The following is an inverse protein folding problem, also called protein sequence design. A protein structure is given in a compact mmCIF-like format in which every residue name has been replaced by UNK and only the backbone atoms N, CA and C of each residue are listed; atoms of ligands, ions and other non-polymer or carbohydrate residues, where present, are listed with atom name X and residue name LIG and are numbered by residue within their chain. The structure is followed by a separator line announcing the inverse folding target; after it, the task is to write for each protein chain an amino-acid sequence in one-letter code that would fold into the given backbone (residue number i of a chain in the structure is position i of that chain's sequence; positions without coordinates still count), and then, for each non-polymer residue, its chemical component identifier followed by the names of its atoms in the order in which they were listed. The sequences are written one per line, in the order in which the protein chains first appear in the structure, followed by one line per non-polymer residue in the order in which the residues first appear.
data_IF_022795824744
#
_entry.id   IF_022795824744
#
_cell.length_a   1.000
_cell.length_b   1.000
_cell.length_c   1.000
_cell.angle_alpha   90.00
_cell.angle_beta   90.00
_cell.angle_gamma   90.00
#
_symmetry.space_group_name_H-M   'P 1'
#
loop_
_entity.id
_entity.type
_entity.pdbx_description
1 polymer ?
#
# COMPACT_ATOMS: atom_id res chain seq x y z
N UNK A 1 -12.70 15.84 27.07
CA UNK A 1 -12.86 14.66 25.96
C UNK A 1 -11.94 15.31 25.04
N UNK A 2 -10.64 14.71 24.56
CA UNK A 2 -9.83 15.43 23.36
C UNK A 2 -10.28 14.74 22.28
N UNK A 3 -10.86 15.26 20.92
CA UNK A 3 -11.20 14.82 20.06
C UNK A 3 -10.01 14.91 19.04
N UNK A 4 -9.23 13.42 19.31
CA UNK A 4 -8.03 13.57 18.34
C UNK A 4 -8.59 13.90 16.63
N UNK A 5 -7.68 15.18 16.69
CA UNK A 5 -7.54 15.93 15.50
C UNK A 5 -7.45 14.85 14.30
N UNK A 6 -8.15 14.36 13.31
CA UNK A 6 -8.22 13.65 12.28
C UNK A 6 -6.63 14.08 11.52
N UNK A 7 -5.55 13.15 11.67
CA UNK A 7 -4.06 13.42 11.16
C UNK A 7 -4.80 12.75 9.94
N UNK A 8 -4.60 13.43 8.58
CA UNK A 8 -4.45 13.15 7.15
C UNK A 8 -3.21 11.79 7.10
N UNK A 9 -3.98 10.57 6.41
CA UNK A 9 -2.65 9.70 6.55
C UNK A 9 -1.92 10.41 5.71
N UNK A 10 -0.24 9.27 5.38
CA UNK A 10 0.57 9.73 4.62
C UNK A 10 0.47 8.86 3.21
N UNK A 11 0.24 9.52 2.25
CA UNK A 11 0.11 8.37 1.18
C UNK A 11 1.69 8.07 0.60
N UNK A 12 1.53 6.59 -0.03
CA UNK A 12 3.05 5.91 -0.29
C UNK A 12 2.39 5.32 -1.33
N UNK A 13 3.07 5.96 -2.57
CA UNK A 13 3.12 5.09 -3.61
C UNK A 13 3.69 3.82 -3.35
N UNK A 14 3.51 2.45 -3.91
CA UNK A 14 4.68 1.35 -3.99
C UNK A 14 5.30 1.17 -5.37
N UNK A 15 5.32 2.06 -6.24
CA UNK A 15 5.75 2.18 -7.18
C UNK A 15 5.99 1.12 -8.10
N UNK A 16 7.18 0.55 -9.07
CA UNK A 16 6.92 -0.53 -10.21
C UNK A 16 6.67 -1.94 -9.13
N UNK A 17 5.78 -2.43 -9.35
CA UNK A 17 5.36 -3.96 -8.57
C UNK A 17 6.47 -4.97 -8.86
N UNK A 18 7.73 -4.64 -9.91
CA UNK A 18 8.95 -5.44 -9.88
C UNK A 18 9.76 -5.27 -9.54
N UNK A 19 10.02 -4.11 -8.53
CA UNK A 19 11.03 -3.69 -7.59
C UNK A 19 11.01 -3.91 -6.41
N UNK A 20 11.51 -3.62 -5.37
CA UNK A 20 11.85 -4.17 -4.20
C UNK A 20 10.12 -2.62 -3.12
N UNK A 21 10.23 -1.61 -3.63
CA UNK A 21 9.31 -0.82 -2.96
C UNK A 21 7.98 -1.49 -2.20
N UNK A 22 7.18 -2.67 -2.93
CA UNK A 22 6.42 -3.67 -2.15
C UNK A 22 6.73 -3.93 -1.21
N UNK A 23 8.23 -4.61 -0.68
CA UNK A 23 8.84 -5.22 -0.05
C UNK A 23 8.84 -4.19 1.01
N UNK A 24 9.57 -2.84 0.93
CA UNK A 24 9.32 -1.90 1.67
C UNK A 24 8.08 -1.41 2.37
N UNK A 25 7.24 -1.42 1.40
CA UNK A 25 5.94 -0.98 2.44
C UNK A 25 5.38 -2.39 2.80
N UNK A 26 5.86 -3.54 3.07
CA UNK A 26 5.14 -4.47 3.87
C UNK A 26 6.16 -4.53 5.33
N UNK A 27 7.14 -4.03 5.57
CA UNK A 27 7.69 -3.42 6.55
C UNK A 27 6.53 -2.58 7.33
N UNK A 28 5.86 -1.51 6.63
CA UNK A 28 5.95 -0.72 7.36
C UNK A 28 4.74 -0.99 7.76
N UNK A 29 4.27 -2.54 7.64
CA UNK A 29 2.91 -3.26 8.80
C UNK A 29 3.65 -3.33 9.64
N UNK A 30 5.04 -3.89 10.37
CA UNK A 30 5.83 -4.01 11.67
C UNK A 30 6.32 -2.90 12.56
N UNK A 31 5.98 -1.80 11.94
CA UNK A 31 6.01 -0.48 12.55
C UNK A 31 5.60 0.20 13.08
N UNK A 32 5.00 1.01 13.90
CA UNK A 32 4.35 2.18 15.14
C UNK A 32 3.63 2.93 13.60
N UNK A 33 4.20 3.12 12.32
CA UNK A 33 3.63 4.10 11.33
C UNK A 33 2.19 3.13 10.50
N UNK A 34 2.16 2.08 10.61
CA UNK A 34 1.20 1.65 9.53
C UNK A 34 -0.28 2.23 9.70
N UNK A 35 -0.72 2.67 10.93
CA UNK A 35 -1.71 3.33 11.28
C UNK A 35 -2.00 5.13 10.72
N UNK A 36 -0.23 5.13 10.12
CA UNK A 36 -0.26 6.84 9.62
C UNK A 36 -0.09 6.67 8.11
N UNK A 37 -0.27 6.05 7.70
CA UNK A 37 0.37 5.47 5.85
C UNK A 37 -1.20 4.82 5.47
N UNK A 38 -1.08 5.58 4.10
CA UNK A 38 -2.07 4.60 2.58
C UNK A 38 -1.47 4.29 1.61
N UNK A 39 -1.60 3.13 1.53
CA UNK A 39 -0.20 2.42 0.20
C UNK A 39 -0.98 2.28 -0.51
N UNK A 40 -0.50 3.24 -1.77
CA UNK A 40 -1.08 3.04 -3.31
C UNK A 40 -0.67 1.97 -3.63
N UNK A 41 -1.10 0.79 -4.18
CA UNK A 41 -0.98 -0.52 -5.25
C UNK A 41 -1.71 -1.18 -4.94
N UNK A 42 -1.28 -2.26 -5.84
CA UNK A 42 -2.33 -3.81 -5.54
C UNK A 42 -2.50 -4.45 -4.65
N UNK A 43 -3.08 -5.30 -3.84
CA UNK A 43 -3.12 -5.48 -2.31
C UNK A 43 -2.26 -6.91 -2.74
N UNK A 44 -3.35 -7.66 -4.23
CA UNK A 44 -2.38 -9.03 -4.20
C UNK A 44 -0.91 -8.84 -4.68
N UNK A 45 -0.30 -7.65 -5.25
CA UNK A 45 1.25 -7.50 -5.35
C UNK A 45 2.06 -7.78 -3.55
N UNK A 46 0.94 -7.24 -2.65
CA UNK A 46 1.76 -7.27 -1.45
C UNK A 46 1.47 -8.18 -1.15
N UNK A 47 0.41 -9.35 -1.03
CA UNK A 47 0.33 -10.71 -0.61
C UNK A 47 1.11 -11.53 -0.55
N UNK A 48 1.29 -11.42 -2.46
CA UNK A 48 2.35 -12.19 -2.92
C UNK A 48 3.95 -11.97 -2.58
N UNK A 49 4.14 -10.78 -2.36
CA UNK A 49 5.21 -10.51 -2.13
C UNK A 49 5.50 -10.83 -0.41
N UNK A 50 4.89 -10.62 0.29
CA UNK A 50 5.01 -10.98 1.92
C UNK A 50 5.16 -12.56 2.07
N UNK A 51 4.44 -13.23 1.16
CA UNK A 51 4.46 -15.05 0.93
C UNK A 51 5.88 -15.40 0.43
N UNK A 52 6.42 -14.43 -0.53
CA UNK A 52 7.90 -15.05 -1.06
C UNK A 52 9.03 -14.53 0.33
N UNK A 53 8.88 -13.15 0.80
CA UNK A 53 9.63 -12.88 1.79
C UNK A 53 9.15 -13.52 3.49
N UNK A 54 8.00 -14.56 3.40
CA UNK A 54 7.63 -15.12 5.20
C UNK A 54 7.23 -14.08 6.19
N UNK A 55 6.52 -13.28 5.70
CA UNK A 55 6.04 -12.52 6.45
C UNK A 55 4.26 -12.39 5.91
N UNK A 56 3.87 -12.29 7.30
CA UNK A 56 2.45 -12.19 7.89
C UNK A 56 1.70 -10.53 7.45
N UNK A 57 0.90 -10.92 6.44
CA UNK A 57 0.57 -9.39 6.70
C UNK A 57 -1.13 -9.53 6.51
N UNK A 58 -2.12 -8.64 6.89
CA UNK A 58 -3.36 -8.59 6.54
C UNK A 58 -3.43 -7.43 5.45
N UNK A 59 -4.80 -7.32 4.99
CA UNK A 59 -4.46 -5.37 4.20
C UNK A 59 -6.21 -5.28 4.52
N UNK A 60 -6.29 -4.22 5.00
CA UNK A 60 -7.28 -3.21 4.82
C UNK A 60 -7.35 -2.42 3.87
N UNK A 61 -8.67 -2.09 3.26
CA UNK A 61 -8.78 -1.27 2.12
C UNK A 61 -9.15 -0.23 2.60
N UNK A 62 -8.53 0.66 1.68
CA UNK A 62 -8.49 2.21 2.05
C UNK A 62 -10.17 3.04 1.45
N UNK A 63 -10.92 3.41 2.08
CA UNK A 63 -11.91 4.29 1.54
C UNK A 63 -11.89 5.56 2.27
N UNK A 64 -11.66 6.45 1.12
CA UNK A 64 -11.72 8.31 0.87
C UNK A 64 -12.46 9.11 2.23
N UNK A 65 -14.13 8.21 1.91
CA UNK A 65 -15.41 8.87 2.66
C UNK A 65 -15.48 8.40 4.18
N UNK A 66 -14.47 7.50 4.67
CA UNK A 66 -15.04 7.31 5.36
C UNK A 66 -13.62 7.54 6.79
N UNK A 67 -13.95 8.59 7.71
CA UNK A 67 -12.69 8.74 8.72
C UNK A 67 -11.76 7.78 9.19
N UNK A 68 -10.55 7.42 8.80
CA UNK A 68 -9.67 6.74 9.92
C UNK A 68 -9.09 7.00 11.33
N UNK A 69 -10.12 6.39 11.99
CA UNK A 69 -10.14 6.72 13.38
C UNK A 69 -9.60 5.52 13.71
N UNK A 70 -9.42 4.36 13.08
CA UNK A 70 -8.80 3.31 14.57
C UNK A 70 -7.98 2.57 13.75
N UNK A 71 -7.40 2.00 15.04
CA UNK A 71 -6.22 1.57 15.12
C UNK A 71 -6.27 0.20 14.01
N UNK A 72 -5.52 0.10 13.35
CA UNK A 72 -5.07 -1.33 12.36
C UNK A 72 -4.83 -2.20 13.62
N UNK A 73 -5.18 -3.39 12.96
CA UNK A 73 -4.45 -4.68 13.67
C UNK A 73 -3.51 -4.71 12.97
N UNK A 74 -2.13 -5.61 14.30
CA UNK A 74 -1.10 -5.55 14.13
C UNK A 74 -0.70 -6.23 12.86
N UNK A 75 0.37 -6.13 11.85
CA UNK A 75 0.78 -6.98 10.98
C UNK A 75 -0.28 -6.29 10.23
N UNK A 76 -0.79 -4.93 9.94
CA UNK A 76 -1.88 -4.80 8.85
C UNK A 76 -1.57 -3.29 8.42
N UNK A 77 -1.99 -3.51 6.81
CA UNK A 77 -1.40 -2.26 5.76
C UNK A 77 -3.21 -1.69 5.73
N UNK A 78 -3.24 -0.08 5.32
CA UNK A 78 -4.33 0.23 4.91
C UNK A 78 -3.93 0.88 3.35
N UNK A 79 -4.47 0.31 2.21
CA UNK A 79 -4.27 -0.20 0.91
C UNK A 79 -5.46 0.82 0.10
N UNK A 80 -4.69 1.82 -0.68
CA UNK A 80 -6.06 2.17 -1.67
C UNK A 80 -5.44 1.42 -3.36
N UNK A 81 -6.55 0.65 -3.37
CA UNK A 81 -6.07 -0.24 -4.13
C UNK A 81 -6.25 0.37 -6.12
N UNK A 82 -4.88 -0.25 -6.30
CA UNK A 82 -4.25 0.38 -8.03
C UNK A 82 -4.32 -1.10 -8.64
N UNK A 83 -5.27 -1.69 -9.75
CA UNK A 83 -4.91 -3.12 -10.46
C UNK A 83 -4.25 -3.22 -11.22
N UNK A 84 -3.19 -4.06 -11.04
CA UNK A 84 -2.14 -4.48 -11.74
C UNK A 84 -2.83 -6.21 -12.92
N UNK A 85 -3.07 -5.26 -14.30
CA UNK A 85 -3.71 -6.31 -15.19
C UNK A 85 -2.39 -7.42 -16.01
N UNK A 86 -1.35 -6.64 -15.70
CA UNK A 86 -0.13 -7.52 -16.57
C UNK A 86 0.83 -7.92 -15.84
N UNK A 87 1.54 -9.47 -16.48
CA UNK A 87 2.34 -10.16 -15.65
C UNK A 87 3.25 -9.11 -14.72
N UNK A 88 3.45 -9.68 -13.14
CA UNK A 88 4.17 -9.46 -12.75
C UNK A 88 5.41 -10.16 -12.47
N UNK A 89 6.96 -9.82 -12.63
CA UNK A 89 8.02 -10.49 -12.12
C UNK A 89 8.89 -10.04 -11.35
N UNK A 90 9.19 -10.09 -10.02
CA UNK A 90 10.71 -9.96 -9.63
C UNK A 90 11.69 -9.29 -10.21
N UNK A 91 12.46 -8.26 -10.24
CA UNK A 91 13.52 -7.51 -11.17
C UNK A 91 13.00 -7.65 -12.45
N UNK A 92 12.41 -7.94 -13.25
CA UNK A 92 11.37 -7.61 -14.76
C UNK A 92 10.89 -6.66 -14.75
N UNK A 93 10.90 -5.14 -14.84
CA UNK A 93 10.00 -4.59 -15.19
C UNK A 93 8.84 -4.56 -16.30
N UNK A 94 8.23 -4.48 -16.41
CA UNK A 94 7.13 -4.74 -17.82
C UNK A 94 6.49 -2.88 -17.91
N UNK A 95 6.87 -2.68 -19.24
CA UNK A 95 6.23 -1.45 -19.56
C UNK A 95 4.77 -1.22 -19.98
N UNK A 96 3.84 -1.72 -20.50
CA UNK A 96 2.83 -2.45 -20.13
C UNK A 96 2.01 -1.93 -18.76
N UNK A 97 2.52 -1.91 -17.68
CA UNK A 97 2.25 -1.74 -15.95
C UNK A 97 2.51 -0.13 -15.77
N UNK A 98 3.28 0.58 -16.93
CA UNK A 98 3.78 1.86 -16.64
C UNK A 98 2.40 2.99 -16.52
N UNK A 99 1.15 2.85 -17.21
CA UNK A 99 0.37 3.70 -16.62
C UNK A 99 -0.23 3.57 -15.80
N UNK A 100 -0.57 2.77 -14.60
CA UNK A 100 -0.83 2.18 -13.38
C UNK A 100 -0.09 2.88 -12.50
N UNK A 101 1.45 2.61 -12.62
CA UNK A 101 2.08 3.33 -11.84
C UNK A 101 1.95 5.05 -11.95
N UNK A 102 1.97 5.46 -12.91
CA UNK A 102 1.34 6.92 -12.85
C UNK A 102 0.27 7.11 -12.37
N UNK A 103 -1.09 6.63 -12.58
CA UNK A 103 -2.30 6.95 -11.93
C UNK A 103 -1.61 6.72 -10.40
N UNK A 104 -1.20 5.68 -9.86
CA UNK A 104 -0.46 5.56 -8.86
C UNK A 104 -0.36 7.14 -7.71
N UNK A 105 0.77 7.66 -8.64
CA UNK A 105 1.42 9.14 -8.57
C UNK A 105 0.37 10.14 -8.53
N UNK A 106 -0.72 10.14 -9.75
CA UNK A 106 -2.06 10.99 -9.95
C UNK A 106 -2.67 11.01 -8.90
N UNK A 107 -2.90 9.78 -8.10
CA UNK A 107 -3.60 9.68 -7.09
C UNK A 107 -3.28 10.14 -5.52
N UNK A 108 -2.35 10.11 -5.66
CA UNK A 108 -1.31 10.55 -4.39
C UNK A 108 -1.04 11.79 -3.97
N UNK A 109 -1.43 12.75 -5.08
CA UNK A 109 -1.13 14.21 -4.91
C UNK A 109 -2.79 14.81 -5.56
N UNK A 110 -3.57 14.50 -5.07
CA UNK A 110 -5.51 14.58 -5.15
C UNK A 110 -5.54 14.68 -3.73
#
# INVERSE_FOLDING_TARGET
VDAKKSEKPIAITAGEPAGIGPELCIEIAYTNWADRTVIITDPDVLLSRAKKIKKEISIKEFNPLVPQNNKLPKRSLLVWPQKFTKPIKCGKPNPENSEIILDGLRLAIK
#
